data_IF_600287609621
#
_entry.id   IF_600287609621
#
_cell.length_a   1.000
_cell.length_b   1.000
_cell.length_c   1.000
_cell.angle_alpha   90.00
_cell.angle_beta   90.00
_cell.angle_gamma   90.00
#
_symmetry.space_group_name_H-M   'P 1'
#
loop_
_entity.id
_entity.type
_entity.pdbx_description
1 polymer ?
#
# COMPACT_ATOMS: atom_id res chain seq x y z
N UNK A 1 -5.17 10.79 -9.59
CA UNK A 1 -4.78 10.55 -8.30
C UNK A 1 -5.77 9.35 -7.14
N UNK A 2 -4.83 9.35 -6.56
CA UNK A 2 -6.08 7.46 -5.92
C UNK A 2 -6.01 7.67 -4.61
N UNK A 3 -6.75 7.87 -3.41
CA UNK A 3 -6.97 7.99 -2.10
C UNK A 3 -7.53 6.45 -1.26
N UNK A 4 -6.65 6.38 -0.26
CA UNK A 4 -7.47 5.30 0.56
C UNK A 4 -6.84 5.93 1.83
N UNK A 5 -8.26 5.79 3.04
CA UNK A 5 -7.85 5.98 4.15
C UNK A 5 -8.00 4.73 5.65
N UNK A 6 -7.23 4.54 6.72
CA UNK A 6 -7.31 3.59 7.32
C UNK A 6 -7.19 4.12 8.80
N UNK A 7 -7.89 4.07 9.90
CA UNK A 7 -7.43 4.23 11.50
C UNK A 7 -6.43 3.22 11.86
N UNK A 8 -5.66 4.06 12.45
CA UNK A 8 -4.46 3.49 13.45
C UNK A 8 -5.00 2.61 14.12
N UNK A 9 -4.16 1.91 14.83
CA UNK A 9 -4.16 0.82 16.04
C UNK A 9 -3.18 0.58 16.62
N UNK A 10 -3.38 -0.17 17.96
CA UNK A 10 -1.84 -0.58 18.67
C UNK A 10 -1.54 0.94 18.87
N UNK A 11 0.00 1.53 18.72
CA UNK A 11 0.57 2.31 19.16
C UNK A 11 -0.31 3.99 18.51
N UNK A 12 -0.49 3.60 17.53
CA UNK A 12 -1.13 4.68 16.39
C UNK A 12 -3.13 4.49 16.59
N UNK A 13 -3.35 3.70 17.65
CA UNK A 13 -4.82 4.36 18.27
C UNK A 13 -5.38 5.51 18.33
N UNK A 14 -6.00 5.88 17.58
CA UNK A 14 -6.76 6.99 17.60
C UNK A 14 -6.40 8.18 16.15
N UNK A 15 -5.48 7.81 15.42
CA UNK A 15 -5.04 8.55 14.82
C UNK A 15 -5.70 7.98 13.57
N UNK A 16 -5.94 8.79 12.39
CA UNK A 16 -6.56 8.96 11.40
C UNK A 16 -5.90 8.89 10.05
N UNK A 17 -5.54 8.14 9.26
CA UNK A 17 -4.35 8.48 7.93
C UNK A 17 -5.09 8.78 6.44
N UNK A 18 -4.83 9.11 6.62
CA UNK A 18 -4.57 9.34 4.83
C UNK A 18 -3.58 8.97 3.37
N UNK A 19 -3.72 7.91 2.42
CA UNK A 19 -2.47 7.43 1.43
C UNK A 19 -3.14 8.25 0.03
N UNK A 20 -2.13 9.15 -0.42
CA UNK A 20 -2.72 9.52 -1.47
C UNK A 20 -1.49 8.83 -3.04
N UNK A 21 -2.12 8.34 -3.87
CA UNK A 21 -1.09 7.89 -4.80
C UNK A 21 -1.15 8.74 -5.93
N UNK A 22 -0.45 9.21 -6.10
CA UNK A 22 -0.07 10.19 -7.65
C UNK A 22 1.01 9.33 -8.35
N UNK A 23 0.99 9.46 -10.23
CA UNK A 23 1.88 8.67 -10.86
C UNK A 23 3.27 8.28 -11.04
N UNK A 24 3.84 9.32 -9.89
CA UNK A 24 5.84 8.97 -9.24
C UNK A 24 5.58 9.61 -7.73
N UNK A 25 4.59 9.35 -6.80
CA UNK A 25 4.66 9.11 -5.28
C UNK A 25 3.07 8.43 -4.90
N UNK A 26 3.72 7.93 -3.44
CA UNK A 26 2.94 7.68 -2.43
C UNK A 26 3.33 8.77 -1.42
N UNK A 27 2.03 9.24 -0.60
CA UNK A 27 2.27 10.47 0.08
C UNK A 27 1.41 9.77 1.46
N UNK A 28 1.87 9.65 2.88
CA UNK A 28 0.87 9.49 3.84
C UNK A 28 0.88 10.69 4.83
N UNK A 29 -0.46 11.07 5.20
CA UNK A 29 -0.78 12.00 5.62
C UNK A 29 -1.31 11.51 6.91
N UNK A 30 -1.20 12.09 8.51
CA UNK A 30 -2.04 12.29 9.67
C UNK A 30 -2.65 13.06 9.92
N UNK A 31 -4.19 12.69 10.43
CA UNK A 31 -4.85 13.70 10.65
C UNK A 31 -4.17 14.52 12.33
N UNK A 32 -4.03 15.78 12.39
CA UNK A 32 -3.55 16.72 13.52
C UNK A 32 -4.49 17.10 13.95
N UNK A 33 -5.17 16.99 15.03
CA UNK A 33 -6.11 17.55 16.21
C UNK A 33 -5.96 18.75 16.26
N UNK A 34 -5.15 19.13 16.66
CA UNK A 34 -5.18 20.31 17.20
C UNK A 34 -5.25 21.66 15.93
N UNK A 35 -4.63 21.03 14.97
CA UNK A 35 -4.95 21.91 13.32
C UNK A 35 -6.21 21.40 12.91
N UNK A 36 -6.58 20.58 12.97
CA UNK A 36 -8.05 20.00 12.39
C UNK A 36 -7.62 20.02 10.74
N UNK A 37 -6.48 19.33 10.16
CA UNK A 37 -5.97 18.85 9.24
C UNK A 37 -5.06 17.68 8.72
N UNK A 38 -4.82 16.99 7.40
CA UNK A 38 -3.77 16.70 7.42
C UNK A 38 -2.61 16.87 7.38
N UNK A 39 -1.43 16.47 7.88
CA UNK A 39 0.19 16.79 7.88
C UNK A 39 0.75 15.79 7.26
N UNK A 40 1.21 16.07 6.32
CA UNK A 40 2.62 15.13 5.51
C UNK A 40 3.43 14.28 6.48
N UNK A 41 2.85 13.03 6.78
CA UNK A 41 4.07 12.38 7.94
C UNK A 41 5.25 11.72 6.85
N UNK A 42 4.72 10.96 5.52
CA UNK A 42 5.81 10.14 4.85
C UNK A 42 5.51 10.18 3.54
N UNK A 43 6.78 9.31 2.70
CA UNK A 43 6.46 10.13 1.28
C UNK A 43 7.95 8.60 0.91
N UNK A 44 6.85 8.04 -0.63
CA UNK A 44 7.59 7.27 -0.88
C UNK A 44 7.80 7.08 -2.45
N UNK A 45 8.74 7.37 -3.09
CA UNK A 45 8.62 7.96 -4.33
C UNK A 45 8.96 6.02 -5.46
N UNK A 46 7.81 6.52 -6.48
CA UNK A 46 7.59 5.49 -7.45
C UNK A 46 8.48 5.60 -8.54
N UNK A 47 8.10 4.32 -9.27
CA UNK A 47 9.40 4.00 -10.64
C UNK A 47 8.22 4.47 -11.58
N UNK A 48 8.59 5.18 -12.45
CA UNK A 48 7.84 5.96 -13.88
C UNK A 48 7.26 4.81 -14.76
N UNK A 49 7.57 3.72 -14.65
CA UNK A 49 7.28 2.14 -15.19
C UNK A 49 5.94 1.52 -14.47
N UNK A 50 5.44 2.22 -13.26
CA UNK A 50 4.09 1.34 -12.60
C UNK A 50 3.33 2.08 -13.50
N UNK A 51 2.24 0.76 -13.63
CA UNK A 51 0.59 1.31 -14.43
C UNK A 51 0.06 2.16 -13.20
N UNK A 52 -0.60 3.25 -13.54
CA UNK A 52 -1.18 4.27 -12.77
C UNK A 52 -2.30 4.22 -13.50
N UNK A 53 -3.90 3.64 -12.45
CA UNK A 53 -4.14 3.73 -11.57
C UNK A 53 -3.22 2.45 -10.28
N UNK A 54 -3.10 2.25 -9.45
CA UNK A 54 -2.33 1.22 -8.93
C UNK A 54 -3.47 0.44 -8.46
N UNK A 55 -3.60 -0.91 -8.88
CA UNK A 55 -4.54 -1.54 -7.98
C UNK A 55 -4.44 -2.70 -7.66
N UNK A 56 -4.30 -3.67 -6.21
CA UNK A 56 -5.21 -2.94 -5.19
C UNK A 56 -4.62 -1.44 -4.61
N UNK A 57 -5.03 -0.68 -4.14
CA UNK A 57 -4.98 0.67 -3.56
C UNK A 57 -5.32 0.24 -1.85
N UNK A 58 -5.05 -0.59 -1.00
CA UNK A 58 -5.37 -0.29 0.59
C UNK A 58 -4.68 0.36 1.27
N UNK A 59 -4.97 1.01 2.15
CA UNK A 59 -4.05 1.28 3.29
C UNK A 59 -4.19 0.50 4.69
N UNK A 60 -3.11 -0.40 5.11
CA UNK A 60 -3.34 -1.54 6.10
C UNK A 60 -2.66 -1.32 7.61
N UNK A 61 -3.51 -1.31 8.41
CA UNK A 61 -2.57 -0.94 9.61
C UNK A 61 -2.14 -2.25 9.59
N UNK A 62 0.18 -1.61 9.58
CA UNK A 62 0.89 -2.82 9.77
C UNK A 62 1.70 -2.77 11.53
N UNK A 63 2.25 -3.43 12.02
CA UNK A 63 2.99 -3.35 13.19
C UNK A 63 4.06 -2.57 13.16
N UNK A 64 4.03 -1.22 13.01
CA UNK A 64 5.04 -0.43 12.39
C UNK A 64 4.00 0.77 13.06
N UNK A 65 5.17 1.82 13.09
CA UNK A 65 4.84 2.93 13.29
C UNK A 65 3.96 3.90 12.50
N UNK A 66 3.81 3.27 11.10
CA UNK A 66 2.85 3.76 10.18
C UNK A 66 2.67 3.02 9.50
N UNK A 67 1.07 2.82 9.00
CA UNK A 67 0.43 1.47 8.13
C UNK A 67 1.18 1.69 6.57
N UNK A 68 1.18 0.50 5.75
CA UNK A 68 1.69 0.41 4.89
C UNK A 68 0.64 0.12 3.96
N UNK A 69 0.84 0.65 2.44
CA UNK A 69 0.11 0.51 1.74
C UNK A 69 0.07 -1.16 0.52
N UNK A 70 -0.21 -1.43 0.70
CA UNK A 70 -0.75 -2.52 -0.35
C UNK A 70 -1.06 -2.47 -1.52
N UNK A 71 -0.23 -2.65 -3.49
CA UNK A 71 -0.29 -1.88 -4.02
C UNK A 71 -0.36 -3.31 -4.98
N UNK A 72 -0.79 -4.75 -4.32
CA UNK A 72 -0.57 -5.97 -5.45
C UNK A 72 -0.75 -6.96 -4.31
N UNK A 73 -1.23 -8.19 -5.18
CA UNK A 73 -0.95 -9.86 -4.56
C UNK A 73 -1.11 -10.60 -6.30
N UNK A 74 0.31 -10.96 -5.61
CA UNK A 74 0.54 -12.08 -6.78
C UNK A 74 0.17 -13.83 -5.89
N UNK A 75 -0.12 -14.49 -6.70
CA UNK A 75 -0.02 -15.78 -6.32
C UNK A 75 1.44 -16.65 -6.28
N UNK A 76 1.76 -17.52 -5.53
CA UNK A 76 3.13 -18.03 -5.18
C UNK A 76 3.09 -19.54 -5.88
N UNK A 77 4.06 -20.07 -6.34
CA UNK A 77 4.46 -21.36 -6.91
C UNK A 77 3.71 -22.69 -6.11
N UNK A 78 3.07 -22.24 -4.54
CA UNK A 78 2.52 -23.15 -3.85
C UNK A 78 1.17 -22.39 -3.90
N UNK A 79 0.26 -23.41 -4.04
CA UNK A 79 -1.15 -23.46 -4.15
C UNK A 79 -1.66 -23.05 -2.73
N UNK A 80 -3.19 -21.99 -2.86
CA UNK A 80 -3.15 -21.22 -1.50
C UNK A 80 -2.50 -19.95 -0.95
N UNK A 81 -0.94 -20.28 -1.92
CA UNK A 81 -0.37 -18.99 -0.86
C UNK A 81 -0.03 -17.84 -1.85
N UNK A 82 -0.39 -16.89 -1.58
CA UNK A 82 0.00 -15.07 -1.79
C UNK A 82 0.57 -14.25 -1.04
N UNK A 83 1.60 -13.97 -2.36
CA UNK A 83 2.43 -12.48 -1.27
C UNK A 83 1.53 -11.26 -1.84
N UNK A 84 2.04 -10.47 -1.06
CA UNK A 84 1.75 -8.70 -0.95
C UNK A 84 2.61 -8.12 -1.30
N UNK A 85 2.24 -7.26 -2.18
CA UNK A 85 2.98 -6.10 -2.61
C UNK A 85 2.98 -4.73 -1.81
N UNK A 86 3.90 -4.57 -1.53
CA UNK A 86 4.03 -3.57 -0.06
C UNK A 86 5.07 -1.91 -0.23
N UNK A 87 3.99 -0.72 -0.49
CA UNK A 87 4.61 0.34 -0.13
C UNK A 87 4.52 0.86 1.19
N UNK A 88 6.19 0.51 1.67
CA UNK A 88 6.57 1.05 2.77
C UNK A 88 7.13 2.50 3.10
N UNK A 89 6.87 3.16 4.49
CA UNK A 89 6.99 4.51 4.55
C UNK A 89 7.86 4.55 5.55
N UNK A 90 9.40 3.79 5.19
CA UNK A 90 10.79 3.98 5.91
C UNK A 90 11.19 5.62 6.21
N UNK A 91 11.86 5.36 6.75
CA UNK A 91 12.73 6.42 7.17
C UNK A 91 13.87 6.77 5.81
N UNK A 92 13.67 8.28 5.27
CA UNK A 92 14.96 8.26 4.12
C UNK A 92 16.30 8.66 5.28
N UNK A 93 16.53 7.31 5.67
CA UNK A 93 18.08 7.47 5.42
C UNK A 93 18.41 7.95 4.22
N UNK A 94 20.01 8.61 4.46
CA UNK A 94 20.28 9.69 3.36
C UNK A 94 20.92 8.08 2.63
N UNK A 95 19.79 7.58 1.07
CA UNK A 95 19.77 6.43 0.54
C UNK A 95 20.38 7.34 -1.05
N UNK A 96 21.64 6.70 -1.55
CA UNK A 96 21.50 7.45 -2.91
C UNK A 96 20.61 7.70 -4.30
N UNK A 97 20.57 8.46 -4.47
CA UNK A 97 19.45 8.69 -5.09
C UNK A 97 19.09 7.62 -6.73
N UNK A 98 19.56 6.48 -5.89
CA UNK A 98 18.86 5.30 -6.87
C UNK A 98 18.36 4.15 -6.75
N UNK A 99 18.02 4.48 -5.07
CA UNK A 99 17.04 3.35 -4.40
C UNK A 99 15.40 3.88 -4.74
N UNK A 100 15.23 3.81 -6.25
CA UNK A 100 13.64 3.69 -6.79
C UNK A 100 13.43 2.06 -6.28
N UNK A 101 11.75 2.54 -5.87
CA UNK A 101 11.33 1.22 -5.57
C UNK A 101 11.17 -0.07 -6.79
N UNK A 102 11.95 -0.86 -6.97
CA UNK A 102 12.41 -1.66 -7.69
C UNK A 102 11.20 -2.91 -8.39
N UNK A 103 10.52 -2.29 -9.32
CA UNK A 103 9.52 -3.23 -9.69
C UNK A 103 9.21 -3.86 -10.45
N UNK A 104 10.46 -4.59 -10.93
CA UNK A 104 10.80 -5.89 -11.39
C UNK A 104 9.72 -6.99 -10.51
N UNK A 105 9.09 -6.85 -9.41
CA UNK A 105 7.94 -7.28 -8.78
C UNK A 105 6.68 -7.37 -9.74
N UNK A 106 5.98 -6.69 -10.46
CA UNK A 106 4.99 -6.57 -10.79
C UNK A 106 5.09 -7.00 -12.11
N UNK A 107 5.54 -8.18 -12.55
CA UNK A 107 5.51 -9.27 -13.75
C UNK A 107 4.60 -10.23 -13.24
N UNK A 108 3.52 -10.80 -14.37
CA UNK A 108 2.69 -11.55 -14.76
C UNK A 108 2.08 -12.55 -14.12
N UNK A 109 2.38 -12.41 -13.09
CA UNK A 109 1.96 -13.60 -11.50
C UNK A 109 0.60 -12.35 -10.63
N UNK A 110 0.32 -11.47 -11.13
CA UNK A 110 -0.36 -10.25 -10.29
C UNK A 110 -1.42 -10.66 -10.58
N UNK A 111 -2.30 -10.58 -9.70
CA UNK A 111 -3.69 -11.39 -9.85
C UNK A 111 -4.46 -9.43 -10.05
N UNK A 112 -5.91 -9.80 -10.63
CA UNK A 112 -6.86 -8.40 -10.86
C UNK A 112 -7.41 -8.43 -9.66
N UNK A 113 -7.19 -8.02 -8.63
CA UNK A 113 -7.63 -7.69 -7.07
C UNK A 113 -8.89 -6.79 -7.57
N UNK A 114 -10.05 -6.90 -7.10
CA UNK A 114 -11.22 -5.77 -7.60
C UNK A 114 -11.41 -5.51 -6.12
N UNK A 115 -11.76 -5.79 -5.27
CA UNK A 115 -11.64 -5.41 -3.82
C UNK A 115 -10.39 -6.24 -2.48
N UNK A 116 -10.04 -5.15 -1.45
CA UNK A 116 -9.30 -5.83 -0.45
C UNK A 116 -9.74 -4.77 0.97
N UNK A 117 -9.87 -5.41 1.75
CA UNK A 117 -10.31 -5.19 2.89
C UNK A 117 -8.68 -5.63 4.39
N UNK A 118 -8.83 -5.19 5.54
CA UNK A 118 -8.27 -5.64 6.49
C UNK A 118 -9.42 -5.55 7.27
N UNK A 119 -9.43 -6.86 7.76
CA UNK A 119 -10.51 -7.51 8.58
C UNK A 119 -10.03 -7.88 10.23
N UNK A 120 -9.01 -7.81 10.42
CA UNK A 120 -8.52 -8.33 11.54
C UNK A 120 -6.72 -7.70 11.63
N UNK A 121 -6.06 -7.79 12.80
CA UNK A 121 -4.97 -7.24 13.23
C UNK A 121 -3.82 -7.82 11.95
N UNK A 122 -3.62 -9.31 11.35
CA UNK A 122 -2.95 -10.36 10.86
C UNK A 122 -3.94 -10.46 9.24
N UNK A 123 -5.12 -10.07 8.92
CA UNK A 123 -6.13 -10.57 8.03
C UNK A 123 -5.94 -9.80 7.06
N UNK A 124 -5.89 -10.15 6.34
CA UNK A 124 -6.30 -9.52 4.99
C UNK A 124 -7.46 -10.44 3.98
N UNK A 125 -8.56 -9.62 3.65
CA UNK A 125 -9.54 -10.03 2.57
C UNK A 125 -9.27 -9.57 1.47
N UNK A 126 -8.85 -10.27 0.48
CA UNK A 126 -9.22 -9.69 -0.92
C UNK A 126 -9.83 -10.51 -2.22
N UNK A 127 -10.49 -10.08 -3.15
CA UNK A 127 -11.31 -10.84 -4.20
C UNK A 127 -10.66 -10.35 -5.80
N UNK A 128 -10.43 -11.44 -6.10
CA UNK A 128 -9.74 -11.06 -7.70
C UNK A 128 -10.62 -12.01 -8.84
N UNK A 129 -10.49 -11.31 -10.13
CA UNK A 129 -11.22 -11.59 -11.24
C UNK A 129 -10.00 -13.29 -11.61
N UNK A 130 -11.08 -14.56 -11.52
CA UNK A 130 -10.63 -15.33 -11.89
C UNK A 130 -10.54 -15.63 -13.44
N UNK A 131 -9.80 -15.54 -14.39
CA UNK A 131 -9.56 -15.99 -15.59
C UNK A 131 -10.15 -17.50 -15.80
N UNK A 132 -11.52 -17.88 -15.92
CA UNK A 132 -11.83 -19.19 -16.71
C UNK A 132 -11.30 -19.28 -17.82
N UNK A 133 -10.85 -19.86 -18.28
CA UNK A 133 -10.29 -20.27 -19.60
C UNK A 133 -11.60 -21.19 -19.96
N UNK A 134 -12.67 -21.02 -20.82
CA UNK A 134 -13.28 -21.78 -21.61
C UNK A 134 -12.95 -22.53 -22.57
#
# INVERSE_FOLDING_TARGET
>A
MQCTTSRGTGPQAGSVFLCCCTPSSVLLFQWYEPLNKFLLVRSSELDSSLRFPLSPSKLINARTDFPQLCVGVQATESNDKYEFSWVKFEDRKILNPTETLDVSMFNNAKLDVVGMSQIGKDSLLFAYKNKVFD
#
